data_IF_332907867265
#
_entry.id   IF_332907867265
#
_cell.length_a   1.000
_cell.length_b   1.000
_cell.length_c   1.000
_cell.angle_alpha   90.00
_cell.angle_beta   90.00
_cell.angle_gamma   90.00
#
_symmetry.space_group_name_H-M   'P 1'
#
loop_
_entity.id
_entity.type
_entity.pdbx_description
1 polymer ?
#
# COMPACT_ATOMS: atom_id res chain seq x y z
N UNK A 1 -21.70 20.92 -23.78
CA UNK A 1 -20.77 19.87 -23.23
C UNK A 1 -20.33 20.31 -22.06
N UNK A 2 -19.67 19.95 -21.43
CA UNK A 2 -19.09 20.71 -19.72
C UNK A 2 -17.86 21.17 -20.31
N UNK A 3 -16.96 20.80 -21.41
CA UNK A 3 -15.53 21.21 -21.77
C UNK A 3 -16.12 22.88 -22.18
N UNK A 4 -17.38 23.53 -22.41
CA UNK A 4 -17.35 24.58 -22.57
C UNK A 4 -16.81 25.77 -21.34
N UNK A 5 -17.14 24.82 -20.07
CA UNK A 5 -16.74 25.87 -18.92
C UNK A 5 -14.88 26.18 -18.93
N UNK A 6 -14.51 27.31 -18.74
CA UNK A 6 -13.21 27.45 -19.07
C UNK A 6 -12.39 27.02 -17.43
N UNK A 7 -13.17 27.47 -16.26
CA UNK A 7 -12.95 26.67 -15.05
C UNK A 7 -12.46 25.32 -15.25
N UNK A 8 -13.65 24.34 -15.58
CA UNK A 8 -13.36 22.89 -15.64
C UNK A 8 -12.19 22.20 -16.98
N UNK A 9 -12.22 22.98 -17.62
CA UNK A 9 -10.79 22.90 -18.92
C UNK A 9 -9.84 23.05 -18.46
N UNK A 10 -9.29 24.18 -17.48
CA UNK A 10 -8.04 24.40 -17.08
C UNK A 10 -7.86 23.04 -15.66
N UNK A 11 -8.82 23.11 -14.67
CA UNK A 11 -8.50 22.07 -13.63
C UNK A 11 -8.01 20.95 -14.79
N UNK A 12 -9.20 19.78 -15.09
CA UNK A 12 -8.76 19.32 -16.13
C UNK A 12 -7.76 18.80 -17.34
N UNK A 13 -7.50 20.27 -17.12
CA UNK A 13 -6.27 20.33 -17.91
C UNK A 13 -4.86 20.12 -17.48
N UNK A 14 -5.05 20.57 -16.11
CA UNK A 14 -3.59 20.70 -15.34
C UNK A 14 -3.95 19.38 -15.04
N UNK A 15 -4.89 18.38 -14.44
CA UNK A 15 -4.55 17.26 -13.87
C UNK A 15 -3.70 16.56 -14.73
N UNK A 16 -4.65 16.06 -16.60
CA UNK A 16 -3.82 15.98 -17.39
C UNK A 16 -2.31 16.08 -17.66
N UNK A 17 -2.22 17.21 -17.59
CA UNK A 17 -0.85 17.67 -17.31
C UNK A 17 0.28 16.76 -16.60
N UNK A 18 0.00 17.62 -15.45
CA UNK A 18 0.54 16.71 -14.05
C UNK A 18 0.60 14.61 -14.37
N UNK A 19 -0.60 14.55 -14.22
CA UNK A 19 -0.65 13.12 -14.52
C UNK A 19 0.76 12.22 -15.84
N UNK A 20 0.26 13.52 -17.09
CA UNK A 20 1.38 13.26 -18.13
C UNK A 20 2.65 13.22 -17.32
N UNK A 21 3.05 13.94 -16.86
CA UNK A 21 4.82 14.55 -16.04
C UNK A 21 5.11 13.07 -15.24
N UNK A 22 3.74 12.73 -14.40
CA UNK A 22 4.49 11.21 -13.67
C UNK A 22 4.05 10.32 -14.47
N UNK A 23 3.76 10.03 -15.50
CA UNK A 23 3.55 8.94 -16.21
C UNK A 23 4.78 8.78 -17.14
N UNK A 24 5.36 9.98 -17.68
CA UNK A 24 6.63 10.19 -18.18
C UNK A 24 7.66 9.90 -17.12
N UNK A 25 7.66 10.26 -16.20
CA UNK A 25 8.91 10.05 -15.05
C UNK A 25 9.14 8.51 -14.68
N UNK A 26 7.56 7.73 -14.70
CA UNK A 26 7.87 6.41 -14.67
C UNK A 26 8.33 5.53 -15.48
N UNK A 27 7.64 5.77 -16.92
CA UNK A 27 8.72 5.27 -18.16
C UNK A 27 9.91 5.62 -18.10
N UNK A 28 10.69 6.86 -17.43
CA UNK A 28 11.85 6.86 -17.69
C UNK A 28 12.28 5.76 -16.40
N UNK A 29 11.65 5.84 -15.16
CA UNK A 29 12.41 4.71 -14.08
C UNK A 29 12.14 3.20 -15.07
N UNK A 30 11.30 3.13 -15.55
CA UNK A 30 10.69 2.01 -16.30
C UNK A 30 12.43 1.53 -17.52
N UNK A 31 12.36 2.22 -18.14
CA UNK A 31 13.42 2.40 -19.35
C UNK A 31 14.73 2.21 -18.49
N UNK A 32 15.29 2.70 -17.39
CA UNK A 32 16.14 3.03 -16.82
C UNK A 32 16.52 1.45 -15.96
N UNK A 33 15.36 0.70 -15.54
CA UNK A 33 16.07 -0.68 -14.53
C UNK A 33 15.13 -1.85 -15.29
N UNK A 34 14.59 -1.54 -16.20
CA UNK A 34 13.99 -2.90 -16.77
C UNK A 34 14.61 -3.85 -17.00
N UNK A 35 15.96 -3.79 -17.10
CA UNK A 35 16.92 -5.40 -17.38
C UNK A 35 17.18 -5.74 -15.74
N UNK A 36 16.49 -5.04 -14.98
CA UNK A 36 16.32 -6.09 -13.38
C UNK A 36 14.99 -6.38 -13.25
N UNK A 37 14.45 -6.55 -14.53
CA UNK A 37 12.79 -7.48 -14.67
C UNK A 37 13.35 -9.09 -14.83
N UNK A 38 12.55 -9.36 -13.83
CA UNK A 38 12.53 -11.21 -13.48
C UNK A 38 11.06 -11.50 -13.97
N UNK A 39 9.93 -10.77 -13.36
CA UNK A 39 8.70 -11.30 -13.78
C UNK A 39 8.05 -11.25 -15.44
N UNK A 40 6.94 -11.65 -15.11
CA UNK A 40 5.81 -11.33 -16.36
C UNK A 40 5.70 -10.10 -17.06
N UNK A 41 5.66 -10.26 -18.83
CA UNK A 41 5.27 -8.54 -19.35
C UNK A 41 3.80 -8.39 -18.74
N UNK A 42 2.82 -8.94 -18.49
CA UNK A 42 1.28 -8.85 -18.10
C UNK A 42 1.45 -8.37 -16.46
N UNK A 43 2.50 -8.79 -15.84
CA UNK A 43 2.71 -8.23 -14.30
C UNK A 43 3.38 -6.86 -14.63
N UNK A 44 3.99 -6.32 -15.52
CA UNK A 44 4.75 -5.31 -15.90
C UNK A 44 3.16 -4.02 -16.15
N UNK A 45 2.70 -4.69 -17.16
CA UNK A 45 1.10 -4.06 -18.15
C UNK A 45 0.66 -3.65 -16.73
N UNK A 46 -0.18 -5.27 -15.41
CA UNK A 46 -0.76 -4.39 -14.49
C UNK A 46 0.17 -3.59 -13.91
N UNK A 47 1.19 -3.31 -13.01
CA UNK A 47 2.14 -2.04 -12.21
C UNK A 47 1.70 -1.00 -12.89
N UNK A 48 2.24 -0.60 -14.06
CA UNK A 48 1.85 0.49 -14.95
C UNK A 48 0.18 0.79 -14.51
N UNK A 49 -0.56 -0.13 -14.99
CA UNK A 49 -2.03 0.44 -14.11
C UNK A 49 -2.34 1.13 -13.08
N UNK A 50 -1.38 0.41 -11.93
CA UNK A 50 -2.00 0.19 -10.89
C UNK A 50 -0.47 1.57 -10.73
N UNK A 51 0.30 2.33 -11.17
CA UNK A 51 1.13 3.33 -10.91
C UNK A 51 0.35 4.42 -11.23
N UNK A 52 -0.23 4.37 -12.38
CA UNK A 52 -1.15 5.78 -12.98
C UNK A 52 -2.34 6.09 -12.72
N UNK A 53 -2.99 4.88 -11.54
CA UNK A 53 -3.85 5.56 -10.35
C UNK A 53 -3.05 6.25 -8.96
N UNK A 54 -1.84 5.70 -8.75
CA UNK A 54 -1.21 6.49 -7.56
C UNK A 54 -0.62 8.05 -8.19
N UNK A 55 -0.33 7.95 -9.65
CA UNK A 55 -0.17 9.51 -10.03
C UNK A 55 -1.05 9.94 -10.38
N UNK A 56 -2.30 9.29 -10.97
CA UNK A 56 -3.51 10.11 -10.97
C UNK A 56 -3.98 11.10 -9.59
N UNK A 57 -3.78 10.40 -8.87
CA UNK A 57 -4.31 10.61 -6.86
C UNK A 57 -3.23 12.09 -6.76
N UNK A 58 -1.88 11.63 -7.04
CA UNK A 58 -1.16 12.96 -6.10
C UNK A 58 -1.17 14.19 -7.08
N UNK A 59 -1.75 13.91 -8.39
CA UNK A 59 -1.59 14.98 -9.75
C UNK A 59 -3.34 15.73 -8.79
N UNK A 60 -4.33 15.11 -8.78
CA UNK A 60 -5.13 15.76 -8.02
C UNK A 60 -4.94 16.52 -6.25
N UNK A 61 -4.24 15.76 -5.23
CA UNK A 61 -3.91 16.02 -4.44
C UNK A 61 -2.65 17.55 -4.81
N UNK A 62 -2.52 17.61 -5.93
CA UNK A 62 -1.64 18.99 -5.98
C UNK A 62 -2.37 19.93 -6.36
N UNK A 63 -3.08 19.56 -6.59
CA UNK A 63 -4.20 20.80 -7.69
C UNK A 63 -5.29 21.05 -6.72
N UNK A 64 -5.47 20.51 -5.24
CA UNK A 64 -6.59 21.22 -4.64
C UNK A 64 -6.85 22.38 -3.97
N UNK A 65 -5.79 23.30 -3.90
CA UNK A 65 -5.37 24.18 -3.42
C UNK A 65 -5.95 25.27 -4.96
N UNK A 66 -5.78 24.77 -6.11
CA UNK A 66 -6.48 25.70 -7.09
C UNK A 66 -7.91 25.61 -7.28
N UNK A 67 -8.10 23.95 -7.07
CA UNK A 67 -9.93 23.96 -6.80
C UNK A 67 -10.53 24.69 -5.96
N UNK A 68 -9.85 24.38 -4.55
CA UNK A 68 -10.41 25.55 -3.44
C UNK A 68 -10.79 27.30 -3.83
N UNK A 69 -9.66 27.58 -4.67
CA UNK A 69 -9.72 28.87 -5.09
C UNK A 69 -10.48 29.39 -5.95
N UNK A 70 -11.01 28.33 -6.90
CA UNK A 70 -11.91 28.53 -7.92
C UNK A 70 -13.57 28.37 -7.35
N UNK A 71 -13.32 27.29 -6.21
CA UNK A 71 -14.84 27.40 -5.53
C UNK A 71 -15.32 28.84 -4.92
N UNK A 72 -14.53 29.19 -4.08
CA UNK A 72 -14.79 30.42 -3.25
C UNK A 72 -14.96 32.00 -4.60
N UNK A 73 -16.09 32.56 -4.44
CA UNK A 73 -15.68 33.31 -5.08
C UNK A 73 -15.13 34.90 -5.54
N UNK A 74 -14.96 35.23 -4.17
CA UNK A 74 -13.79 36.15 -3.84
C UNK A 74 -12.38 36.08 -4.21
N UNK A 75 -12.07 34.45 -4.44
CA UNK A 75 -10.23 34.14 -4.92
C UNK A 75 -10.38 34.08 -6.23
N UNK A 76 -11.27 34.01 -6.83
CA UNK A 76 -11.61 33.01 -8.08
C UNK A 76 -10.55 33.81 -9.31
N UNK A 77 -9.63 32.60 -9.40
CA UNK A 77 -8.35 32.91 -10.57
C UNK A 77 -8.45 33.41 -11.67
N UNK A 78 -9.99 33.35 -12.32
CA UNK A 78 -10.35 33.84 -13.40
C UNK A 78 -10.19 35.83 -13.18
N UNK A 79 -10.43 36.23 -12.12
CA UNK A 79 -10.63 37.39 -11.98
C UNK A 79 -9.27 38.24 -11.27
N UNK A 80 -8.85 37.43 -10.69
CA UNK A 80 -7.32 38.33 -10.19
C UNK A 80 -6.03 37.81 -10.43
N UNK A 81 -5.23 38.56 -10.86
CA UNK A 81 -4.03 37.91 -11.72
C UNK A 81 -3.13 38.20 -10.83
N UNK A 82 -3.21 38.45 -9.30
CA UNK A 82 -2.48 38.01 -8.39
C UNK A 82 -2.22 36.44 -7.74
N UNK A 83 -3.66 36.34 -7.94
CA UNK A 83 -4.20 34.58 -7.61
C UNK A 83 -3.77 33.62 -8.79
N UNK A 84 -3.37 34.50 -10.01
CA UNK A 84 -2.89 33.46 -10.99
C UNK A 84 -1.73 33.47 -10.87
N UNK A 85 -0.86 34.24 -10.70
CA UNK A 85 0.81 34.54 -10.26
C UNK A 85 1.25 34.00 -9.20
N UNK A 86 0.44 33.67 -8.19
CA UNK A 86 0.31 32.90 -6.86
C UNK A 86 0.12 31.45 -7.01
N UNK A 87 -0.71 31.11 -7.47
CA UNK A 87 -1.15 30.00 -8.13
C UNK A 87 0.11 29.03 -8.98
N UNK A 88 0.49 30.04 -10.36
CA UNK A 88 1.69 29.57 -10.89
C UNK A 88 2.73 29.41 -10.10
N UNK A 89 3.32 30.35 -9.25
CA UNK A 89 4.25 30.17 -8.74
C UNK A 89 4.44 29.03 -7.47
N UNK A 90 2.96 28.94 -6.99
CA UNK A 90 3.14 27.22 -6.05
C UNK A 90 3.17 25.88 -7.23
N UNK A 91 2.49 25.68 -8.49
CA UNK A 91 2.70 24.99 -9.01
C UNK A 91 4.30 24.69 -9.55
N UNK A 92 4.88 26.00 -10.18
CA UNK A 92 6.61 25.93 -10.21
C UNK A 92 7.55 25.43 -8.93
N UNK A 93 6.83 26.27 -7.95
CA UNK A 93 7.51 25.33 -6.53
C UNK A 93 7.51 23.90 -6.29
N UNK A 94 6.11 23.45 -6.63
CA UNK A 94 5.81 21.95 -5.97
C UNK A 94 6.08 21.31 -7.98
N UNK A 95 6.35 21.43 -8.75
CA UNK A 95 6.58 20.56 -9.54
C UNK A 95 8.30 20.63 -9.76
N UNK A 96 9.18 21.62 -9.22
CA UNK A 96 10.75 21.69 -8.81
C UNK A 96 10.78 20.78 -7.32
N UNK A 97 9.85 20.35 -6.74
CA UNK A 97 9.91 20.12 -5.38
C UNK A 97 10.07 18.39 -6.23
N UNK A 98 8.92 18.13 -7.24
CA UNK A 98 8.82 16.82 -7.90
C UNK A 98 10.19 16.25 -8.06
N UNK A 99 10.40 17.10 -9.50
CA UNK A 99 11.45 16.55 -9.76
C UNK A 99 12.60 16.16 -9.24
N UNK A 100 13.32 17.20 -8.22
CA UNK A 100 13.98 16.91 -7.23
C UNK A 100 13.93 15.72 -6.60
N UNK A 101 13.17 15.53 -5.90
CA UNK A 101 12.30 14.30 -5.54
C UNK A 101 12.39 13.00 -6.16
N UNK A 102 12.33 12.77 -7.46
CA UNK A 102 12.35 11.67 -7.91
C UNK A 102 13.76 11.69 -8.62
N UNK A 103 14.49 12.45 -8.85
CA UNK A 103 15.77 12.80 -9.19
C UNK A 103 16.52 11.87 -8.24
N UNK A 104 16.37 12.06 -7.08
CA UNK A 104 16.54 11.35 -5.70
C UNK A 104 16.00 10.08 -5.69
N UNK A 105 14.87 9.45 -6.17
CA UNK A 105 14.05 8.27 -6.32
C UNK A 105 14.88 7.67 -7.17
N UNK A 106 15.37 7.87 -8.71
CA UNK A 106 16.17 7.48 -9.33
C UNK A 106 17.61 6.70 -8.85
N UNK A 107 18.18 7.82 -7.96
CA UNK A 107 19.23 7.39 -6.85
C UNK A 107 19.17 6.58 -6.44
N UNK A 108 18.46 6.68 -5.22
CA UNK A 108 18.01 5.99 -4.17
C UNK A 108 17.89 4.19 -4.65
N UNK A 109 16.73 4.29 -5.90
CA UNK A 109 16.58 2.78 -6.22
C UNK A 109 17.63 2.19 -6.88
N UNK A 110 18.06 2.89 -7.65
CA UNK A 110 19.82 2.62 -8.46
C UNK A 110 21.05 1.90 -7.07
N UNK A 111 20.66 2.32 -5.77
CA UNK A 111 21.34 2.15 -4.32
C UNK A 111 21.12 0.88 -4.04
N UNK A 112 19.56 1.20 -3.08
CA UNK A 112 19.08 0.13 -2.59
C UNK A 112 18.19 -0.73 -3.32
N UNK A 113 17.94 -0.56 -3.95
CA UNK A 113 17.66 -1.54 -5.00
C UNK A 113 15.17 -1.20 -4.81
N UNK A 114 15.06 0.17 -4.32
CA UNK A 114 13.40 0.17 -3.44
C UNK A 114 13.27 1.81 -3.48
N UNK A 115 12.14 2.01 -4.10
CA UNK A 115 11.77 3.60 -3.95
C UNK A 115 12.35 4.24 -2.57
N UNK A 116 11.95 5.45 -2.33
CA UNK A 116 12.10 6.16 -1.30
C UNK A 116 10.87 5.45 -0.38
N UNK A 117 11.49 5.63 0.89
CA UNK A 117 10.70 5.38 1.94
C UNK A 117 11.11 6.12 3.05
N UNK A 118 10.02 5.62 4.57
CA UNK A 118 10.69 6.69 5.83
C UNK A 118 12.06 6.27 5.84
N UNK A 119 12.63 4.97 6.07
CA UNK A 119 14.03 4.15 5.69
C UNK A 119 15.05 5.51 5.24
N UNK A 120 14.73 5.68 4.09
CA UNK A 120 15.83 6.96 3.28
C UNK A 120 16.02 7.90 4.25
N UNK A 121 15.16 8.21 5.13
CA UNK A 121 15.43 10.06 5.97
C UNK A 121 16.91 9.38 7.01
N UNK A 122 16.95 8.24 7.04
CA UNK A 122 18.44 7.83 7.64
C UNK A 122 19.49 8.81 6.78
N UNK A 123 19.75 8.86 5.61
CA UNK A 123 20.59 9.48 4.36
C UNK A 123 20.83 10.72 4.72
N UNK A 124 19.36 11.36 5.59
CA UNK A 124 19.92 12.67 5.87
C UNK A 124 20.27 13.02 7.70
N UNK A 125 20.65 12.28 8.27
CA UNK A 125 21.41 12.43 9.55
C UNK A 125 22.84 13.07 9.02
N UNK A 126 23.62 12.35 8.58
CA UNK A 126 24.79 12.84 7.81
C UNK A 126 24.78 13.13 6.61
N UNK A 127 24.15 14.41 6.34
CA UNK A 127 23.45 15.25 5.09
C UNK A 127 24.99 15.26 4.07
N UNK A 128 26.47 15.71 4.83
CA UNK A 128 27.38 16.03 4.30
C UNK A 128 28.16 14.93 3.47
N UNK A 129 28.05 13.74 4.25
CA UNK A 129 28.45 12.18 3.89
C UNK A 129 27.71 11.60 3.06
N UNK A 130 26.58 11.48 2.94
CA UNK A 130 25.62 11.29 1.74
C UNK A 130 25.47 11.96 0.48
N UNK A 131 26.26 13.24 0.76
CA UNK A 131 26.36 14.16 -0.86
C UNK A 131 27.40 13.50 -1.21
N UNK A 132 28.46 13.48 -0.26
CA UNK A 132 29.94 12.70 -0.82
C UNK A 132 29.92 11.52 -1.87
N UNK A 133 29.07 10.27 -0.63
CA UNK A 133 28.60 9.25 -1.49
C UNK A 133 27.67 9.64 -3.00
N UNK A 134 26.86 10.80 -3.15
CA UNK A 134 26.26 10.54 -4.43
C UNK A 134 26.95 11.42 -5.07
N UNK A 135 28.20 12.02 -5.13
CA UNK A 135 28.89 12.97 -5.53
C UNK A 135 30.07 11.86 -6.70
N UNK A 136 30.73 11.21 -5.51
CA UNK A 136 31.43 9.78 -6.04
C UNK A 136 31.37 8.78 -6.98
N UNK A 137 29.33 8.19 -6.69
CA UNK A 137 28.79 7.47 -6.82
C UNK A 137 28.14 7.66 -8.48
N UNK A 138 27.61 9.26 -8.74
CA UNK A 138 26.61 9.45 -9.86
C UNK A 138 27.27 10.71 -10.34
N UNK A 139 27.16 10.62 -11.87
CA UNK A 139 27.55 12.34 -12.55
C UNK A 139 26.45 13.41 -12.22
N UNK A 140 26.83 13.69 -10.84
CA UNK A 140 25.71 14.80 -10.23
C UNK A 140 25.47 16.07 -10.75
N UNK A 141 26.40 16.53 -11.80
CA UNK A 141 26.44 17.45 -12.59
C UNK A 141 25.44 17.27 -14.10
N UNK A 142 25.73 16.29 -14.71
CA UNK A 142 24.94 15.90 -15.83
C UNK A 142 23.39 15.92 -15.68
N UNK A 143 23.06 14.80 -14.22
CA UNK A 143 21.94 14.95 -13.53
C UNK A 143 21.50 15.91 -12.88
N UNK A 144 22.06 17.13 -12.34
CA UNK A 144 21.42 18.45 -11.71
C UNK A 144 21.15 19.16 -13.63
N UNK A 145 22.14 18.95 -14.38
CA UNK A 145 22.00 20.12 -15.86
C UNK A 145 20.61 19.50 -16.46
N UNK A 146 20.23 17.59 -16.34
CA UNK A 146 19.17 17.64 -17.41
C UNK A 146 17.46 17.70 -16.10
N UNK A 147 17.57 17.62 -14.76
CA UNK A 147 16.74 18.03 -13.82
C UNK A 147 16.36 19.27 -14.17
N UNK A 148 17.27 20.29 -14.43
CA UNK A 148 16.73 21.81 -14.74
C UNK A 148 16.26 22.14 -16.02
N UNK A 149 16.42 21.42 -16.97
CA UNK A 149 15.96 21.13 -18.18
C UNK A 149 14.31 21.01 -18.21
N UNK A 150 14.38 19.31 -17.30
CA UNK A 150 12.98 19.04 -17.29
C UNK A 150 12.11 19.75 -16.34
N UNK A 151 12.79 20.80 -15.31
CA UNK A 151 11.96 21.93 -13.92
C UNK A 151 11.34 23.22 -15.19
N UNK A 152 12.32 23.32 -16.37
CA UNK A 152 12.42 24.41 -16.89
C UNK A 152 11.25 23.84 -18.38
N UNK A 153 11.21 22.96 -18.98
CA UNK A 153 10.36 22.31 -19.96
C UNK A 153 8.73 22.31 -19.13
N UNK A 154 8.84 21.75 -18.21
CA UNK A 154 7.00 21.04 -16.92
C UNK A 154 6.91 22.33 -16.91
N UNK A 155 7.65 23.42 -16.39
CA UNK A 155 7.15 24.62 -16.38
C UNK A 155 6.75 25.84 -17.23
N UNK A 156 7.39 25.42 -18.53
CA UNK A 156 6.81 26.06 -19.78
C UNK A 156 5.19 25.43 -20.23
N UNK A 157 5.41 24.28 -20.50
CA UNK A 157 4.32 23.47 -20.48
C UNK A 157 2.82 23.91 -19.42
N UNK A 158 3.40 24.10 -18.21
CA UNK A 158 2.59 24.64 -17.08
C UNK A 158 1.91 25.74 -18.26
N UNK A 159 2.43 26.83 -18.01
CA UNK A 159 2.75 28.33 -18.40
C UNK A 159 1.54 28.12 -19.50
N UNK A 160 1.95 27.61 -20.46
CA UNK A 160 1.19 27.28 -21.50
C UNK A 160 -0.45 26.89 -21.27
N UNK A 161 -0.60 26.23 -20.19
CA UNK A 161 -2.14 25.68 -19.54
C UNK A 161 -2.85 27.26 -19.17
N UNK A 162 -2.13 27.92 -18.60
CA UNK A 162 -2.96 29.33 -18.06
C UNK A 162 -3.29 30.51 -19.23
N UNK A 163 -2.94 30.46 -19.95
CA UNK A 163 -3.04 30.76 -21.23
C UNK A 163 -4.64 30.56 -21.80
N UNK A 164 -5.06 29.46 -21.15
CA UNK A 164 -6.70 29.01 -21.14
C UNK A 164 -7.17 29.70 -20.74
N UNK A 165 -7.31 30.22 -19.26
CA UNK A 165 -8.23 31.22 -18.36
C UNK A 165 -8.28 32.30 -19.27
N UNK A 166 -6.85 33.16 -20.16
CA UNK A 166 -7.76 34.16 -21.02
C UNK A 166 -8.56 34.11 -22.29
N UNK A 167 -9.18 33.24 -22.39
CA UNK A 167 -9.80 32.63 -23.87
C UNK A 167 -10.94 33.44 -23.59
N UNK A 168 -12.13 33.67 -24.12
CA UNK A 168 -13.17 34.67 -23.77
C UNK A 168 -14.26 33.51 -22.82
N UNK A 169 -15.28 33.96 -22.36
CA UNK A 169 -16.35 32.87 -21.93
C UNK A 169 -17.27 33.04 -23.31
N UNK A 170 -17.27 31.04 -23.26
CA UNK A 170 -18.44 30.65 -24.22
C UNK A 170 -19.70 30.51 -23.18
N UNK A 171 -20.80 31.18 -24.05
CA UNK A 171 -21.88 30.23 -23.15
C UNK A 171 -22.51 29.59 -22.96
N UNK A 172 -22.37 29.26 -21.65
CA UNK A 172 -22.95 27.59 -21.06
C UNK A 172 -23.88 27.75 -20.37
N UNK A 173 -25.00 26.63 -20.97
CA UNK A 173 -26.25 26.91 -20.33
C UNK A 173 -26.12 26.26 -18.95
N UNK A 174 -27.00 27.06 -17.90
CA UNK A 174 -26.57 26.09 -16.61
C UNK A 174 -26.74 24.69 -16.15
N UNK A 175 -27.29 23.87 -17.58
CA UNK A 175 -27.95 22.43 -17.13
C UNK A 175 -26.00 22.03 -17.49
N UNK A 176 -25.32 22.59 -18.73
CA UNK A 176 -24.12 22.11 -19.06
C UNK A 176 -23.43 22.36 -17.49
N UNK A 177 -23.41 23.29 -16.89
CA UNK A 177 -22.39 23.70 -16.14
C UNK A 177 -22.35 22.38 -14.61
N UNK A 178 -23.60 22.18 -14.58
CA UNK A 178 -24.01 21.00 -13.50
C UNK A 178 -23.46 20.22 -13.65
N UNK A 179 -23.92 19.55 -14.80
CA UNK A 179 -23.38 18.31 -15.61
C UNK A 179 -21.58 18.21 -15.46
N UNK A 180 -20.93 19.45 -16.14
CA UNK A 180 -19.41 19.29 -15.66
C UNK A 180 -19.23 19.02 -14.38
N UNK A 181 -19.90 19.86 -13.52
CA UNK A 181 -19.18 19.76 -11.86
C UNK A 181 -19.50 18.45 -11.58
N UNK A 182 -20.67 17.71 -11.34
CA UNK A 182 -20.72 16.79 -11.01
C UNK A 182 -19.86 15.63 -11.69
N UNK A 183 -19.67 15.47 -13.36
CA UNK A 183 -18.56 14.54 -13.93
C UNK A 183 -17.11 14.88 -13.48
N UNK A 184 -16.87 16.09 -13.16
CA UNK A 184 -15.85 16.57 -12.65
C UNK A 184 -15.69 16.41 -10.94
N UNK A 185 -16.40 16.20 -10.24
CA UNK A 185 -16.36 16.15 -8.71
C UNK A 185 -16.15 14.65 -8.93
N UNK A 186 -16.99 13.67 -9.45
CA UNK A 186 -16.87 12.15 -9.65
C UNK A 186 -15.06 11.89 -10.15
N UNK A 187 -14.85 12.31 -11.10
CA UNK A 187 -13.21 12.07 -11.36
C UNK A 187 -12.44 12.48 -10.39
N UNK A 188 -12.19 13.92 -9.85
CA UNK A 188 -11.46 13.89 -8.71
C UNK A 188 -11.68 12.83 -7.51
N UNK A 189 -13.00 12.42 -6.89
CA UNK A 189 -12.94 11.43 -6.24
C UNK A 189 -12.76 10.36 -6.99
N UNK A 190 -12.68 9.81 -7.84
CA UNK A 190 -12.29 8.45 -7.98
C UNK A 190 -10.38 8.32 -8.14
N UNK A 191 -10.26 10.13 -8.40
CA UNK A 191 -8.88 10.10 -8.67
C UNK A 191 -8.01 9.86 -7.36
N UNK A 192 -8.83 10.55 -6.25
CA UNK A 192 -8.50 10.30 -4.83
C UNK A 192 -8.74 9.07 -4.53
N UNK A 193 -9.64 8.08 -4.51
CA UNK A 193 -10.05 7.12 -4.05
C UNK A 193 -9.06 5.74 -4.83
N UNK A 194 -8.80 5.90 -6.03
CA UNK A 194 -8.20 5.22 -6.61
C UNK A 194 -8.43 3.54 -7.26
N UNK A 195 -9.74 3.38 -6.47
CA UNK A 195 -10.05 2.23 -6.87
C UNK A 195 -11.59 2.07 -6.98
N UNK A 196 -12.55 1.14 -7.12
CA UNK A 196 -14.15 0.86 -7.24
C UNK A 196 -14.48 0.16 -6.19
N UNK A 197 -12.82 -0.39 -5.71
CA UNK A 197 -13.23 -1.36 -4.11
C UNK A 197 -14.04 -0.21 -3.36
N UNK A 198 -14.12 -0.96 -1.88
CA UNK A 198 -14.51 -0.53 -0.39
C UNK A 198 -13.07 -0.10 -0.19
N UNK A 199 -12.35 -0.25 -0.51
CA UNK A 199 -10.60 0.36 0.32
C UNK A 199 -10.45 1.20 -0.89
N UNK A 200 -9.82 2.42 -0.71
CA UNK A 200 -8.41 3.11 -1.18
C UNK A 200 -7.31 2.57 -1.83
N UNK A 201 -6.97 2.68 -2.67
CA UNK A 201 -5.84 2.28 -3.73
C UNK A 201 -4.48 2.64 -2.18
N UNK A 202 -4.12 1.53 -1.70
CA UNK A 202 -2.79 1.59 -1.05
C UNK A 202 -1.75 0.64 -2.05
N UNK A 203 -0.22 1.40 -0.75
CA UNK A 203 0.44 0.47 -1.36
C UNK A 203 0.90 -1.00 -1.58
N UNK A 204 -0.15 -1.93 -0.68
CA UNK A 204 -0.72 -3.12 -0.93
C UNK A 204 -1.02 -3.82 -2.02
N UNK A 205 -1.99 -2.70 -2.97
CA UNK A 205 -2.55 -2.99 -4.18
C UNK A 205 -0.91 -3.41 -5.25
N UNK A 206 -0.27 -2.61 -4.76
CA UNK A 206 1.54 -2.73 -5.83
C UNK A 206 2.16 -4.03 -5.60
N UNK A 207 1.85 -4.52 -4.51
CA UNK A 207 2.37 -6.16 -4.08
C UNK A 207 1.49 -6.83 -4.75
N UNK A 208 1.75 -7.10 -5.63
CA UNK A 208 0.94 -8.81 -6.82
C UNK A 208 2.11 -9.50 -7.26
N UNK A 209 3.18 -8.91 -7.33
CA UNK A 209 4.41 -9.54 -7.92
C UNK A 209 5.54 -9.85 -7.11
N UNK A 210 6.21 -11.23 -7.21
CA UNK A 210 7.57 -11.24 -6.08
C UNK A 210 8.77 -10.55 -6.71
N UNK A 211 8.59 -9.92 -8.20
CA UNK A 211 9.69 -9.32 -8.66
C UNK A 211 9.89 -7.40 -8.11
N UNK A 212 10.32 -7.32 -7.35
CA UNK A 212 10.89 -6.09 -6.83
C UNK A 212 11.04 -4.68 -7.93
N UNK A 213 11.11 -4.94 -9.06
CA UNK A 213 10.83 -3.99 -9.91
C UNK A 213 9.95 -3.79 -10.52
N UNK A 214 8.84 -4.73 -10.41
CA UNK A 214 7.54 -4.75 -11.01
C UNK A 214 6.66 -4.00 -9.69
N UNK A 215 6.80 -4.62 -8.53
CA UNK A 215 6.35 -3.72 -6.92
C UNK A 215 6.34 -2.42 -7.06
N UNK A 216 8.34 -2.04 -7.53
CA UNK A 216 8.80 -0.37 -7.86
C UNK A 216 7.88 0.45 -8.41
N UNK A 217 7.81 -0.31 -9.83
CA UNK A 217 7.06 0.32 -11.07
C UNK A 217 5.60 0.58 -10.74
N UNK A 218 4.94 -0.44 -9.83
CA UNK A 218 3.75 0.22 -9.54
C UNK A 218 3.72 1.45 -8.47
N UNK A 219 4.43 1.23 -7.86
CA UNK A 219 4.42 2.63 -6.30
C UNK A 219 4.77 3.99 -7.18
N UNK A 220 4.31 4.76 -6.36
CA UNK A 220 4.54 6.09 -6.33
C UNK A 220 5.01 7.05 -5.20
N UNK A 221 6.57 7.04 -5.25
CA UNK A 221 7.36 6.95 -4.49
C UNK A 221 7.09 8.29 -3.17
N UNK A 222 6.10 9.38 -4.02
CA UNK A 222 6.12 10.73 -3.00
C UNK A 222 4.64 9.71 -1.90
N UNK A 223 3.72 9.15 -2.65
CA UNK A 223 2.93 9.00 -1.50
C UNK A 223 3.32 7.68 -0.80
N UNK A 224 4.49 6.77 -1.58
CA UNK A 224 4.39 5.77 -0.44
C UNK A 224 5.68 6.10 0.84
N UNK A 225 6.07 7.15 0.12
CA UNK A 225 6.70 7.42 1.58
C UNK A 225 5.81 8.37 2.73
N UNK A 226 4.90 8.74 1.98
CA UNK A 226 3.72 9.62 2.93
C UNK A 226 3.20 8.71 3.93
N UNK A 227 2.57 7.33 3.14
CA UNK A 227 1.85 5.92 3.91
C UNK A 227 3.26 5.50 4.57
N UNK A 228 4.01 5.82 4.45
CA UNK A 228 5.25 4.55 5.00
C UNK A 228 5.72 5.43 6.46
N UNK A 229 5.52 7.28 6.10
CA UNK A 229 6.09 7.74 7.36
C UNK A 229 5.90 7.80 8.75
N UNK A 230 4.86 7.41 9.18
CA UNK A 230 4.14 6.75 10.44
C UNK A 230 4.98 5.62 10.90
N UNK A 231 5.67 4.92 10.13
CA UNK A 231 5.97 3.77 11.08
C UNK A 231 7.62 3.80 11.68
N UNK A 232 7.40 3.62 12.20
CA UNK A 232 9.39 3.36 13.04
C UNK A 232 10.45 3.48 11.89
N UNK A 233 11.68 3.96 12.43
CA UNK A 233 12.90 4.21 11.50
C UNK A 233 13.51 2.75 12.35
N UNK A 234 13.68 2.41 13.18
CA UNK A 234 14.55 1.96 14.16
C UNK A 234 13.93 0.15 13.97
N UNK A 235 14.91 -0.77 13.49
CA UNK A 235 14.42 -1.87 13.29
C UNK A 235 14.07 -2.91 14.35
N UNK A 236 15.60 -3.07 14.91
CA UNK A 236 15.79 -3.81 16.37
C UNK A 236 16.83 -2.99 16.99
N UNK A 237 17.31 -3.24 18.14
CA UNK A 237 18.27 -3.12 18.75
C UNK A 237 19.47 -4.09 19.18
N UNK A 238 20.44 -4.82 18.84
CA UNK A 238 21.27 -5.56 18.76
C UNK A 238 21.45 -5.84 20.33
N UNK A 239 22.06 -4.86 20.90
CA UNK A 239 22.13 -4.84 22.05
C UNK A 239 21.02 -5.32 23.43
N UNK A 240 19.59 -4.86 22.76
CA UNK A 240 18.46 -5.20 23.78
C UNK A 240 18.18 -7.06 23.25
N UNK A 241 18.33 -7.33 22.14
CA UNK A 241 18.65 -8.76 21.80
C UNK A 241 19.27 -9.57 22.31
N UNK A 242 20.60 -9.18 22.00
CA UNK A 242 21.43 -10.16 22.87
C UNK A 242 21.51 -10.22 24.38
N UNK A 243 20.60 -9.02 25.01
CA UNK A 243 20.12 -9.26 26.31
C UNK A 243 19.23 -10.02 26.72
N UNK A 244 18.60 -10.29 25.86
CA UNK A 244 17.25 -11.48 26.11
C UNK A 244 17.07 -12.24 25.11
N UNK A 245 18.64 -12.64 24.64
CA UNK A 245 18.55 -14.26 23.68
C UNK A 245 18.06 -15.37 24.56
N UNK A 246 19.00 -15.60 25.73
CA UNK A 246 18.82 -16.77 26.66
C UNK A 246 17.44 -16.78 27.10
N UNK A 247 17.03 -15.66 27.10
CA UNK A 247 15.35 -16.03 27.63
C UNK A 247 14.41 -16.77 26.34
N UNK A 248 14.68 -15.84 25.14
CA UNK A 248 14.55 -16.86 23.98
C UNK A 248 14.91 -18.26 23.10
N UNK A 249 15.91 -18.38 23.44
CA UNK A 249 16.50 -19.24 23.23
C UNK A 249 16.08 -20.52 23.99
N UNK A 250 15.53 -20.20 24.94
CA UNK A 250 14.86 -21.24 26.62
C UNK A 250 13.64 -21.70 25.78
N UNK A 251 12.75 -20.60 25.51
CA UNK A 251 11.18 -20.13 25.26
C UNK A 251 11.23 -21.27 24.09
N UNK A 252 11.80 -20.92 22.71
CA UNK A 252 11.88 -21.31 21.87
C UNK A 252 12.50 -23.09 21.64
N UNK A 253 13.06 -23.16 22.08
CA UNK A 253 13.99 -24.38 22.07
C UNK A 253 14.93 -24.60 21.32
N UNK A 254 16.06 -23.93 21.47
CA UNK A 254 16.51 -23.09 19.91
C UNK A 254 17.89 -25.03 19.66
N UNK A 255 18.06 -25.29 18.52
CA UNK A 255 19.04 -26.42 18.98
C UNK A 255 20.23 -25.70 19.04
N UNK A 256 20.79 -24.90 18.44
CA UNK A 256 22.47 -24.65 18.30
C UNK A 256 22.33 -23.13 18.44
N UNK A 257 22.04 -22.59 19.86
CA UNK A 257 22.19 -21.52 20.23
C UNK A 257 23.59 -20.80 19.94
N UNK A 258 23.61 -19.69 18.95
CA UNK A 258 24.80 -18.75 18.67
C UNK A 258 24.41 -17.29 18.92
N UNK A 259 25.10 -16.79 19.90
CA UNK A 259 24.39 -15.02 20.31
C UNK A 259 25.01 -13.75 19.38
N UNK A 260 26.38 -14.56 18.71
CA UNK A 260 26.35 -13.38 17.86
C UNK A 260 25.62 -13.13 16.60
N UNK A 261 25.53 -14.59 16.09
CA UNK A 261 24.58 -14.87 14.81
C UNK A 261 23.09 -14.43 15.11
N UNK A 262 22.65 -14.46 16.49
CA UNK A 262 21.55 -14.58 16.88
C UNK A 262 20.57 -15.58 16.33
N UNK A 263 20.61 -16.58 16.35
CA UNK A 263 20.34 -17.98 15.75
C UNK A 263 19.03 -18.10 16.41
N UNK A 264 17.72 -18.54 16.53
CA UNK A 264 16.83 -19.00 16.55
C UNK A 264 15.86 -20.20 16.09
N UNK A 265 16.61 -21.13 14.94
CA UNK A 265 16.30 -21.87 14.47
C UNK A 265 16.10 -23.24 16.01
N UNK A 266 15.01 -24.15 15.49
CA UNK A 266 14.77 -25.34 15.66
C UNK A 266 14.15 -26.09 14.70
N UNK A 267 14.71 -27.53 15.07
CA UNK A 267 14.10 -28.52 13.93
C UNK A 267 13.66 -29.58 14.83
N UNK A 268 12.29 -29.87 14.40
CA UNK A 268 11.62 -30.47 14.95
C UNK A 268 10.73 -31.94 13.74
N UNK A 269 11.59 -32.89 14.20
CA UNK A 269 11.68 -34.08 13.19
C UNK A 269 9.86 -34.58 13.40
N UNK A 270 9.44 -34.64 11.91
CA UNK A 270 7.71 -35.24 12.18
C UNK A 270 7.78 -36.85 12.15
N UNK A 271 6.99 -37.77 12.77
CA UNK A 271 6.52 -39.18 12.45
C UNK A 271 5.76 -39.24 11.01
N UNK A 272 6.61 -40.17 9.96
CA UNK A 272 6.01 -40.08 8.79
C UNK A 272 4.60 -40.29 9.05
N UNK A 273 3.84 -39.69 8.57
CA UNK A 273 2.06 -39.42 8.28
C UNK A 273 1.86 -40.45 7.16
N UNK A 274 1.09 -41.75 7.27
CA UNK A 274 0.62 -42.38 6.04
C UNK A 274 -0.22 -42.17 5.12
N UNK A 275 -0.78 -40.59 5.91
CA UNK A 275 -1.83 -39.92 4.99
C UNK A 275 -1.68 -38.61 4.94
N UNK A 276 -2.09 -38.14 4.01
CA UNK A 276 -2.24 -36.53 3.97
C UNK A 276 -3.53 -35.99 3.79
N UNK A 277 -4.25 -35.47 5.03
CA UNK A 277 -5.11 -34.99 5.41
C UNK A 277 -5.62 -33.58 4.85
N UNK A 278 -6.56 -33.15 4.48
CA UNK A 278 -6.79 -31.61 3.97
C UNK A 278 -6.54 -30.94 5.55
N UNK A 279 -6.35 -29.80 5.31
CA UNK A 279 -5.84 -29.03 6.71
C UNK A 279 -6.89 -27.66 6.53
N UNK A 280 -7.52 -27.45 7.49
CA UNK A 280 -8.85 -26.56 7.23
C UNK A 280 -8.79 -25.65 8.61
N UNK A 281 -8.46 -23.93 8.27
CA UNK A 281 -8.71 -23.60 9.32
C UNK A 281 -9.57 -22.54 9.87
N UNK A 282 -10.08 -22.32 10.43
CA UNK A 282 -11.45 -21.53 10.62
C UNK A 282 -11.09 -20.35 11.70
N UNK A 283 -11.16 -19.14 11.41
CA UNK A 283 -10.56 -18.46 12.13
C UNK A 283 -11.85 -18.09 12.08
N UNK A 284 -12.47 -17.28 13.69
CA UNK A 284 -13.75 -16.68 14.16
C UNK A 284 -13.23 -15.36 14.61
N UNK A 285 -13.87 -14.46 14.23
CA UNK A 285 -14.14 -12.98 14.82
C UNK A 285 -14.89 -13.41 15.76
N UNK A 286 -13.98 -12.40 16.44
CA UNK A 286 -14.04 -11.88 17.90
C UNK A 286 -14.84 -12.81 18.92
N UNK A 287 -14.65 -13.91 18.85
CA UNK A 287 -14.60 -15.31 19.64
C UNK A 287 -14.14 -15.72 20.57
N UNK A 288 -14.43 -14.77 21.71
CA UNK A 288 -13.83 -15.02 23.50
C UNK A 288 -14.00 -16.30 24.01
N UNK A 289 -13.41 -16.68 24.72
CA UNK A 289 -13.89 -18.33 25.61
C UNK A 289 -14.87 -17.77 26.29
N UNK A 290 -14.89 -16.80 27.15
CA UNK A 290 -16.70 -16.07 27.84
C UNK A 290 -17.52 -15.93 27.55
N UNK A 291 -17.88 -16.28 25.98
CA UNK A 291 -19.03 -16.64 25.33
C UNK A 291 -19.41 -18.18 25.31
N UNK A 292 -18.62 -19.07 25.87
CA UNK A 292 -18.93 -20.67 25.97
C UNK A 292 -19.55 -20.87 27.02
N UNK A 293 -20.26 -21.96 26.66
CA UNK A 293 -21.22 -22.51 27.48
C UNK A 293 -19.89 -23.36 28.90
N UNK A 294 -18.85 -24.08 28.29
CA UNK A 294 -18.01 -24.62 29.01
C UNK A 294 -16.95 -23.41 29.82
N UNK A 295 -17.04 -22.46 29.59
CA UNK A 295 -16.65 -21.49 30.58
C UNK A 295 -17.31 -21.08 31.71
N UNK A 296 -18.87 -21.80 31.71
CA UNK A 296 -19.30 -21.36 32.87
C UNK A 296 -20.50 -20.46 32.39
N UNK A 297 -20.65 -19.93 31.15
CA UNK A 297 -21.65 -19.08 30.27
C UNK A 297 -22.91 -19.44 30.18
N UNK A 298 -24.01 -19.03 31.01
CA UNK A 298 -25.84 -19.70 31.32
C UNK A 298 -26.38 -19.32 30.35
N UNK A 299 -25.96 -18.74 29.09
CA UNK A 299 -26.88 -18.10 27.84
C UNK A 299 -26.63 -19.23 26.63
N UNK A 300 -25.47 -20.27 26.87
CA UNK A 300 -25.22 -21.28 26.37
C UNK A 300 -24.98 -20.75 24.73
N UNK A 301 -24.69 -19.68 24.41
CA UNK A 301 -24.52 -19.05 22.81
C UNK A 301 -24.30 -19.18 21.76
N UNK A 302 -22.92 -20.40 21.98
CA UNK A 302 -22.15 -21.12 20.82
C UNK A 302 -22.42 -22.52 20.95
N UNK A 303 -23.60 -23.04 21.13
CA UNK A 303 -23.55 -24.47 21.29
C UNK A 303 -22.79 -25.61 20.33
N UNK A 304 -22.94 -25.04 19.14
CA UNK A 304 -22.14 -25.80 18.30
C UNK A 304 -20.16 -26.02 18.33
N UNK A 305 -20.07 -24.66 18.62
CA UNK A 305 -18.46 -24.89 19.23
C UNK A 305 -18.62 -25.66 20.49
N UNK A 306 -18.88 -25.39 21.51
CA UNK A 306 -18.85 -25.96 22.61
C UNK A 306 -18.91 -28.08 22.44
N UNK A 307 -20.17 -28.33 21.28
CA UNK A 307 -20.09 -29.53 20.60
C UNK A 307 -18.81 -30.18 20.05
N UNK A 308 -18.40 -29.57 19.20
CA UNK A 308 -17.30 -29.33 18.42
C UNK A 308 -16.09 -29.43 19.46
N UNK A 309 -15.69 -28.68 20.03
CA UNK A 309 -14.91 -28.58 21.54
C UNK A 309 -14.79 -29.98 22.73
N UNK A 310 -15.76 -30.32 22.29
CA UNK A 310 -16.09 -31.68 23.36
C UNK A 310 -15.78 -32.97 22.78
N UNK A 311 -16.02 -32.87 20.99
CA UNK A 311 -15.38 -33.64 20.15
C UNK A 311 -13.88 -33.90 19.71
N UNK A 312 -12.88 -32.83 20.22
CA UNK A 312 -11.75 -32.77 19.80
C UNK A 312 -11.10 -32.51 20.92
N UNK A 313 -9.77 -31.75 20.58
CA UNK A 313 -8.76 -31.26 21.17
C UNK A 313 -9.17 -29.62 21.80
N UNK A 314 -9.35 -29.68 22.99
CA UNK A 314 -9.38 -27.84 23.54
C UNK A 314 -8.38 -28.02 23.73
N UNK A 315 -8.69 -26.20 23.83
CA UNK A 315 -7.29 -25.91 24.29
C UNK A 315 -7.46 -24.47 25.56
N UNK A 316 -8.44 -24.92 26.50
CA UNK A 316 -8.54 -24.04 27.99
C UNK A 316 -8.12 -22.48 28.02
N UNK A 317 -6.67 -22.60 27.82
CA UNK A 317 -5.68 -21.80 28.04
C UNK A 317 -5.00 -21.28 26.79
N UNK A 318 -5.91 -20.75 25.91
CA UNK A 318 -5.55 -20.24 24.30
C UNK A 318 -5.08 -18.73 24.64
N UNK A 319 -4.32 -17.79 24.15
CA UNK A 319 -4.69 -16.74 24.49
C UNK A 319 -3.78 -16.31 23.06
N UNK A 320 -4.93 -14.94 22.88
CA UNK A 320 -4.52 -13.82 21.65
C UNK A 320 -3.55 -12.81 22.47
N UNK A 321 -1.95 -13.09 21.77
CA UNK A 321 -1.08 -12.13 22.72
C UNK A 321 -1.33 -10.37 22.68
N UNK A 322 -2.51 -10.28 21.49
CA UNK A 322 -2.46 -8.31 21.20
C UNK A 322 -4.23 -8.56 20.51
N UNK A 323 -4.32 -7.82 20.88
CA UNK A 323 -6.24 -7.13 20.32
C UNK A 323 -5.95 -6.97 19.11
N UNK A 324 -6.88 -7.38 18.15
CA UNK A 324 -7.28 -7.40 16.68
C UNK A 324 -7.22 -8.46 15.77
N UNK A 325 -7.97 -8.29 14.68
CA UNK A 325 -7.79 -9.17 13.92
C UNK A 325 -6.30 -9.31 12.99
N UNK A 326 -6.06 -7.96 12.97
CA UNK A 326 -4.89 -8.18 11.53
C UNK A 326 -3.33 -8.38 12.39
N UNK A 327 -3.53 -8.46 13.75
CA UNK A 327 -2.42 -8.81 14.27
C UNK A 327 -2.33 -10.60 14.83
N UNK A 328 -3.99 -11.01 14.66
CA UNK A 328 -3.94 -12.42 14.51
C UNK A 328 -3.41 -13.14 13.45
N UNK A 329 -4.23 -12.57 12.50
CA UNK A 329 -3.75 -12.88 10.73
C UNK A 329 -2.36 -12.75 10.95
N UNK A 330 -1.52 -11.63 11.21
CA UNK A 330 -0.45 -11.58 11.24
C UNK A 330 0.41 -12.87 12.11
N UNK A 331 0.17 -13.51 13.07
CA UNK A 331 0.56 -14.30 14.33
C UNK A 331 0.33 -15.68 13.68
N UNK A 332 -1.03 -15.42 12.90
CA UNK A 332 -1.46 -16.88 12.53
C UNK A 332 -0.63 -17.44 11.30
N UNK A 333 -0.10 -16.80 10.61
CA UNK A 333 0.14 -16.55 9.07
C UNK A 333 2.12 -16.34 9.45
N UNK A 334 2.67 -16.10 10.12
CA UNK A 334 3.88 -15.93 10.40
C UNK A 334 4.52 -16.99 11.73
N UNK A 335 3.52 -17.08 13.06
CA UNK A 335 4.09 -17.96 13.71
C UNK A 335 4.96 -16.60 14.73
N UNK A 336 4.41 -15.46 14.51
CA UNK A 336 5.27 -14.78 15.40
C UNK A 336 4.32 -13.47 15.37
N UNK A 337 4.23 -13.11 16.99
CA UNK A 337 3.75 -12.00 17.72
C UNK A 337 3.57 -10.83 16.89
N UNK A 338 2.46 -9.62 16.67
CA UNK A 338 2.89 -8.58 15.98
C UNK A 338 2.81 -7.69 17.14
N UNK A 339 4.55 -7.06 17.13
CA UNK A 339 4.51 -6.29 18.56
C UNK A 339 4.44 -4.96 18.06
N UNK A 340 4.14 -4.48 16.57
CA UNK A 340 4.80 -3.19 16.39
C UNK A 340 3.34 -2.32 17.23
N UNK A 341 4.14 -1.10 17.66
CA UNK A 341 3.51 0.17 18.26
C UNK A 341 2.65 0.94 17.26
N UNK A 342 2.98 1.38 15.83
CA UNK A 342 2.39 1.97 15.17
C UNK A 342 1.27 1.16 14.34
N UNK A 343 -0.21 1.07 14.24
CA UNK A 343 -1.31 0.19 13.39
C UNK A 343 -0.40 -0.92 13.64
N UNK A 344 -0.84 -1.36 12.92
CA UNK A 344 -0.36 -3.17 12.63
C UNK A 344 0.78 -3.82 11.75
N UNK A 345 1.72 -4.78 12.51
CA UNK A 345 2.80 -5.36 11.09
C UNK A 345 1.94 -5.64 10.04
N UNK A 346 1.01 -6.11 9.23
CA UNK A 346 0.96 -6.73 8.29
C UNK A 346 0.21 -5.19 7.56
N UNK A 347 0.24 -3.89 8.32
CA UNK A 347 0.65 -2.58 7.52
C UNK A 347 1.86 -2.22 7.45
N UNK A 348 2.48 -2.28 8.10
CA UNK A 348 4.25 -1.74 8.01
C UNK A 348 4.75 -2.56 6.87
N UNK A 349 5.09 -1.98 5.50
CA UNK A 349 6.07 -2.41 4.79
C UNK A 349 7.72 -3.16 4.74
N UNK A 350 8.01 -2.95 5.71
CA UNK A 350 9.31 -3.52 6.31
C UNK A 350 9.16 -4.20 7.46
N UNK A 351 7.89 -4.63 8.15
CA UNK A 351 7.36 -5.79 9.18
C UNK A 351 6.95 -6.76 8.34
N UNK A 352 5.96 -6.61 7.36
CA UNK A 352 4.96 -7.63 6.44
C UNK A 352 5.78 -8.81 5.71
N UNK A 353 7.02 -9.16 5.09
CA UNK A 353 7.38 -9.77 4.99
C UNK A 353 8.58 -10.91 6.16
N UNK A 354 7.63 -12.09 6.38
CA UNK A 354 8.09 -13.05 7.13
C UNK A 354 7.82 -14.34 6.13
N UNK A 355 8.80 -15.51 7.32
CA UNK A 355 8.81 -16.95 6.99
C UNK A 355 7.00 -17.78 7.24
N UNK A 356 6.59 -17.78 6.20
CA UNK A 356 5.05 -18.41 6.87
C UNK A 356 5.77 -19.86 6.90
N UNK A 357 5.32 -20.62 7.78
CA UNK A 357 5.13 -22.87 7.94
C UNK A 357 4.06 -23.09 6.98
N UNK A 358 3.34 -22.35 6.81
CA UNK A 358 2.72 -22.71 5.64
C UNK A 358 3.14 -22.66 3.89
N UNK A 359 4.29 -22.45 3.67
CA UNK A 359 4.77 -22.50 2.55
C UNK A 359 5.70 -23.89 2.75
N UNK A 360 5.90 -24.86 3.61
CA UNK A 360 6.24 -26.15 3.63
C UNK A 360 5.02 -26.88 3.27
N UNK A 361 4.12 -27.07 3.26
CA UNK A 361 2.64 -27.73 2.52
C UNK A 361 3.01 -27.71 1.01
N UNK A 362 4.28 -27.88 0.16
CA UNK A 362 4.44 -27.75 -0.86
C UNK A 362 3.68 -28.70 -1.81
N UNK A 363 2.63 -29.40 -1.57
CA UNK A 363 1.56 -30.50 -1.75
C UNK A 363 0.51 -30.10 -1.79
N UNK A 364 0.11 -29.11 -1.35
CA UNK A 364 -1.60 -28.66 -0.91
C UNK A 364 -2.00 -27.63 -1.95
N UNK A 365 -2.73 -27.33 -2.36
CA UNK A 365 -3.46 -25.99 -2.84
C UNK A 365 -3.98 -25.66 -1.68
N UNK A 366 -3.31 -24.09 -1.64
CA UNK A 366 -3.77 -23.44 -0.57
C UNK A 366 -4.56 -22.16 -0.67
N UNK A 367 -5.66 -22.40 0.01
CA UNK A 367 -6.55 -21.15 -0.16
C UNK A 367 -7.07 -20.15 0.52
N UNK A 368 -7.22 -19.27 1.12
CA UNK A 368 -7.60 -18.13 1.69
C UNK A 368 -8.80 -17.23 1.27
N UNK A 369 -9.82 -18.04 2.17
CA UNK A 369 -11.18 -17.46 1.40
C UNK A 369 -12.24 -16.34 2.94
N UNK A 370 -12.15 -15.33 2.46
CA UNK A 370 -13.23 -13.93 3.64
C UNK A 370 -14.22 -13.60 3.21
N UNK A 371 -15.26 -13.10 3.92
CA UNK A 371 -16.59 -12.84 3.18
C UNK A 371 -16.13 -11.38 2.95
N UNK A 372 -14.84 -10.58 3.34
CA UNK A 372 -14.78 -8.96 3.14
C UNK A 372 -14.04 -8.99 2.33
N UNK A 373 -13.11 -7.62 2.37
CA UNK A 373 -12.24 -7.57 1.62
C UNK A 373 -10.12 -7.73 1.86
N UNK A 374 -9.58 -7.92 1.25
CA UNK A 374 -8.15 -8.76 1.32
C UNK A 374 -7.21 -7.09 2.05
N UNK A 375 -8.05 -6.05 0.93
CA UNK A 375 -7.50 -4.75 1.15
C UNK A 375 -7.63 -4.16 2.57
N UNK A 376 -8.60 -4.93 3.36
CA UNK A 376 -8.64 -4.19 4.45
C UNK A 376 -7.20 -4.39 4.90
N UNK A 377 -6.92 -3.70 5.97
CA UNK A 377 -5.82 -3.72 7.27
C UNK A 377 -3.86 -4.47 6.24
N UNK A 378 -4.52 -4.37 5.05
CA UNK A 378 -3.11 -4.78 4.04
C UNK A 378 -3.00 -6.38 4.13
N UNK A 379 -4.17 -7.41 4.54
CA UNK A 379 -3.72 -8.28 4.95
C UNK A 379 -3.83 -9.21 3.50
N UNK A 380 -4.13 -8.72 2.03
CA UNK A 380 -4.13 -9.45 0.67
C UNK A 380 -2.03 -9.19 0.78
N UNK A 381 -1.15 -8.16 0.75
CA UNK A 381 -0.01 -7.97 0.87
C UNK A 381 0.82 -9.21 1.99
N UNK A 382 0.07 -9.72 3.34
CA UNK A 382 0.98 -10.15 4.53
C UNK A 382 0.78 -11.88 3.16
N UNK A 383 -0.24 -11.84 3.01
CA UNK A 383 -0.72 -13.26 2.36
C UNK A 383 0.01 -13.59 1.10
N UNK A 384 -0.23 -12.35 0.31
CA UNK A 384 0.69 -13.13 -1.10
C UNK A 384 2.30 -12.45 -1.11
N UNK A 385 3.01 -11.81 -0.38
CA UNK A 385 3.98 -11.59 -0.40
C UNK A 385 4.73 -12.79 0.57
N UNK A 386 3.86 -13.19 1.77
CA UNK A 386 4.66 -14.68 2.33
C UNK A 386 4.44 -16.04 1.78
N UNK A 387 3.11 -16.14 1.45
CA UNK A 387 2.75 -17.23 0.67
C UNK A 387 2.19 -17.36 -0.69
N UNK A 388 2.84 -17.16 -1.65
CA UNK A 388 2.50 -16.60 -3.05
C UNK A 388 1.47 -17.66 -3.75
N UNK A 389 1.44 -18.88 -3.78
CA UNK A 389 0.59 -19.53 -4.07
C UNK A 389 -0.91 -19.79 -3.61
N UNK A 390 -0.64 -18.83 -2.35
CA UNK A 390 -2.37 -19.41 -2.29
C UNK A 390 -2.88 -18.11 -2.82
N UNK A 391 -4.24 -18.89 -3.44
CA UNK A 391 -5.47 -18.33 -4.00
C UNK A 391 -6.44 -17.41 -3.11
N UNK A 392 -6.77 -16.35 -3.18
CA UNK A 392 -7.45 -15.36 -2.48
C UNK A 392 -8.70 -15.31 -2.55
N UNK A 393 -9.73 -15.40 -2.49
CA UNK A 393 -10.90 -15.49 -2.47
C UNK A 393 -11.88 -14.47 -1.24
N UNK A 394 -12.38 -13.49 -1.88
CA UNK A 394 -12.75 -12.19 -1.24
C UNK A 394 -14.08 -11.79 -1.59
N UNK A 395 -15.06 -11.02 -1.00
CA UNK A 395 -16.26 -10.60 -1.59
C UNK A 395 -16.49 -10.71 -2.98
N UNK A 396 -15.86 -10.13 -3.24
CA UNK A 396 -15.90 -9.51 -4.91
C UNK A 396 -16.02 -10.81 -5.53
N UNK A 397 -15.49 -12.36 -5.65
CA UNK A 397 -15.41 -13.19 -6.32
C UNK A 397 -16.49 -14.26 -5.40
N UNK A 398 -17.41 -13.99 -4.67
CA UNK A 398 -18.38 -14.67 -4.03
C UNK A 398 -19.62 -13.98 -4.90
N UNK A 399 -20.53 -15.14 -5.08
CA UNK A 399 -21.80 -14.90 -5.66
C UNK A 399 -22.92 -15.08 -4.68
N UNK A 400 -22.71 -13.45 -3.78
CA UNK A 400 -23.71 -13.76 -2.70
C UNK A 400 -23.54 -12.31 -2.16
N UNK A 401 -25.16 -11.88 -1.85
CA UNK A 401 -25.29 -10.34 -1.21
C UNK A 401 -24.45 -9.73 0.05
N UNK A 402 -23.81 -8.89 -0.22
CA UNK A 402 -22.87 -7.90 0.91
C UNK A 402 -23.98 -7.77 1.64
N UNK A 403 -24.10 -8.38 3.08
CA UNK A 403 -24.79 -8.43 4.40
C UNK A 403 -24.91 -6.92 5.07
N UNK A 404 -23.44 -6.29 5.39
CA UNK A 404 -23.02 -4.72 5.51
C UNK A 404 -21.85 -4.53 5.09
N UNK A 405 -20.91 -3.57 6.00
CA UNK A 405 -19.80 -3.10 5.95
C UNK A 405 -18.75 -3.73 5.91
N UNK A 406 -18.53 -5.19 6.50
CA UNK A 406 -17.48 -6.28 6.62
C UNK A 406 -17.48 -7.73 5.41
N UNK A 407 -19.15 -7.28 5.25
CA UNK A 407 -18.77 -8.50 3.73
C UNK A 407 -20.02 -9.05 3.70
N UNK A 408 -20.57 -10.30 3.27
CA UNK A 408 -20.67 -11.04 3.17
C UNK A 408 -21.48 -11.89 4.66
N UNK A 409 -22.64 -12.75 4.89
CA UNK A 409 -22.54 -12.89 5.88
C UNK A 409 -21.83 -14.65 5.98
N UNK A 410 -21.60 -15.01 7.52
CA UNK A 410 -20.79 -16.15 8.18
C UNK A 410 -21.37 -17.33 7.48
N UNK A 411 -22.77 -17.22 7.30
CA UNK A 411 -23.72 -18.39 6.61
C UNK A 411 -23.12 -18.80 5.37
N UNK A 412 -23.35 -17.45 4.49
CA UNK A 412 -22.60 -17.68 3.33
C UNK A 412 -21.67 -17.81 3.02
N UNK A 413 -20.50 -17.18 3.79
CA UNK A 413 -18.94 -17.76 3.65
C UNK A 413 -18.21 -19.15 4.05
N UNK A 414 -19.26 -19.91 5.30
CA UNK A 414 -19.27 -21.27 5.40
C UNK A 414 -19.97 -21.84 4.14
N UNK A 415 -20.89 -21.36 3.60
CA UNK A 415 -21.80 -22.48 2.39
C UNK A 415 -20.85 -21.84 1.42
N UNK A 416 -20.43 -20.56 0.77
CA UNK A 416 -18.85 -21.32 -0.23
C UNK A 416 -17.70 -21.47 -0.05
N UNK A 417 -17.47 -21.68 1.23
CA UNK A 417 -16.22 -22.51 1.44
C UNK A 417 -16.66 -23.71 1.53
N UNK A 418 -17.67 -24.78 1.62
CA UNK A 418 -17.83 -26.05 1.35
C UNK A 418 -17.74 -26.48 -0.09
N UNK A 419 -17.71 -26.06 -1.15
CA UNK A 419 -17.58 -26.31 -2.79
C UNK A 419 -16.40 -26.72 -2.74
#
# INVERSE_FOLDING_TARGET
MFYHSRRLKFIFGLIIKLTAVFFTLRLVFIFSFITGMTGSSGELAKAIWVGFRFDLRLAVLIIIPIILAFLIPRWNLLRNLFLQKLSLTYLGIALSALFIFYGFDLGNYSYLGRRIDISTLHLLENPLISLGMAWESYPIVWITMGLLLCITAASFWLRLGYQQLNISPQVVRFKDKAIGIVLGGLVILFSYWGTFSQYQLLWSDAHFSKDPFIVATALNPIIYLNETRTFELEDYSALETKKYYDLMVMELGVDFPDLEKLNYQRTVFKKPKKTQPNIVIVFLESVGFNRMARAGNPMNTTPHLDRIAAKGVSFDRFYVPMVGTARSVFSMITGIHDVSSIETASSNPRIVDQYSLVNSLDSYEKHYIMGGSASWRNVRSLLKNNISDMTITEQEDLDYPRLDVWGISDHDLFTAAHI
#
